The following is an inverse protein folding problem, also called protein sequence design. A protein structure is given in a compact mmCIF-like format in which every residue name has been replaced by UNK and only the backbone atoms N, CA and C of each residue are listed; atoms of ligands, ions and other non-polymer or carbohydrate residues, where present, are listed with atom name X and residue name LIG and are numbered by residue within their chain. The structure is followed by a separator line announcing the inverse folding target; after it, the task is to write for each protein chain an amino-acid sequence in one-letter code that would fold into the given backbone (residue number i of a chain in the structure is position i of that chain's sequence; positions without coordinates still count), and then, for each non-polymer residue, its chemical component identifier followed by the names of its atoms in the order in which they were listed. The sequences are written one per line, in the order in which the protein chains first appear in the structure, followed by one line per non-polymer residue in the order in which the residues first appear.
data_IF_522951218211
#
_entry.id   IF_522951218211
#
_cell.length_a   1.000
_cell.length_b   1.000
_cell.length_c   1.000
_cell.angle_alpha   90.00
_cell.angle_beta   90.00
_cell.angle_gamma   90.00
#
_symmetry.space_group_name_H-M   'P 1'
#
loop_
_entity.id
_entity.type
_entity.pdbx_description
1 polymer ?
#
# COMPACT_ATOMS: atom_id res chain seq x y z
N UNK A 1 14.32 -26.85 -8.28
CA UNK A 1 14.18 -25.62 -9.05
C UNK A 1 12.96 -25.66 -10.20
N UNK A 2 12.51 -24.98 -10.19
CA UNK A 2 11.62 -24.59 -11.49
C UNK A 2 12.63 -23.44 -12.38
N UNK A 3 12.44 -24.39 -13.78
CA UNK A 3 13.25 -23.08 -14.77
C UNK A 3 12.32 -22.93 -15.96
N UNK A 4 12.29 -21.50 -16.28
CA UNK A 4 11.40 -21.47 -17.34
C UNK A 4 11.60 -21.68 -18.58
N UNK A 5 12.64 -22.52 -18.85
CA UNK A 5 12.41 -23.40 -19.99
C UNK A 5 11.61 -24.89 -20.57
N UNK A 6 10.79 -25.16 -19.22
CA UNK A 6 10.60 -26.74 -18.78
C UNK A 6 8.72 -26.26 -19.29
N UNK A 7 8.25 -25.10 -19.57
CA UNK A 7 6.85 -24.75 -19.86
C UNK A 7 5.79 -25.21 -18.05
N UNK A 8 6.51 -25.25 -17.38
CA UNK A 8 5.78 -26.22 -16.26
C UNK A 8 4.68 -25.20 -15.39
N UNK A 9 3.88 -24.69 -15.70
CA UNK A 9 2.94 -23.38 -15.44
C UNK A 9 1.91 -23.76 -13.74
N UNK A 10 2.46 -24.75 -13.07
CA UNK A 10 2.08 -25.39 -12.16
C UNK A 10 2.85 -24.91 -10.91
N UNK A 11 1.96 -23.59 -10.71
CA UNK A 11 1.81 -22.95 -9.36
C UNK A 11 1.24 -23.81 -8.41
N UNK A 12 1.75 -23.96 -6.94
CA UNK A 12 1.55 -24.48 -5.87
C UNK A 12 0.18 -23.51 -5.55
N UNK A 13 -0.78 -24.00 -4.91
CA UNK A 13 -1.84 -23.07 -4.37
C UNK A 13 -1.12 -22.06 -3.36
N UNK A 14 -0.63 -22.40 -2.76
CA UNK A 14 0.15 -21.37 -1.70
C UNK A 14 1.05 -20.36 -2.69
N UNK A 15 1.71 -20.89 -3.64
CA UNK A 15 2.36 -19.64 -4.50
C UNK A 15 0.94 -18.56 -5.30
N UNK A 16 0.13 -19.29 -5.79
CA UNK A 16 -1.14 -18.66 -6.57
C UNK A 16 -1.35 -17.85 -5.19
N UNK A 17 -1.91 -18.00 -3.99
CA UNK A 17 -2.46 -17.11 -2.44
C UNK A 17 -1.43 -16.20 -2.45
N UNK A 18 0.10 -16.63 -2.40
CA UNK A 18 1.02 -15.17 -2.40
C UNK A 18 1.19 -14.07 -3.21
N UNK A 19 1.23 -14.95 -4.51
CA UNK A 19 0.73 -13.92 -5.74
C UNK A 19 -0.13 -12.87 -6.00
N UNK A 20 -1.69 -12.89 -5.71
CA UNK A 20 -2.81 -12.47 -5.41
C UNK A 20 -2.46 -11.96 -4.20
N UNK A 21 -2.08 -11.98 -2.63
CA UNK A 21 -1.93 -11.50 -1.67
C UNK A 21 -1.13 -10.26 -1.74
N UNK A 22 0.19 -9.86 -2.32
CA UNK A 22 1.12 -9.57 -2.96
C UNK A 22 0.39 -8.36 -4.11
N UNK A 23 -0.39 -9.00 -4.77
CA UNK A 23 -0.78 -7.80 -6.07
C UNK A 23 -2.26 -6.99 -5.50
N UNK A 24 -2.75 -7.79 -4.71
CA UNK A 24 -3.76 -6.76 -4.00
C UNK A 24 -2.99 -5.70 -2.85
N UNK A 25 -1.82 -6.20 -1.97
CA UNK A 25 -1.36 -5.53 -1.22
C UNK A 25 -0.94 -3.96 -1.90
N UNK A 26 0.22 -4.32 -2.86
CA UNK A 26 0.60 -3.39 -3.75
C UNK A 26 -0.57 -2.11 -4.31
N UNK A 27 -1.44 -2.65 -4.93
CA UNK A 27 -1.86 -1.65 -5.49
C UNK A 27 -3.01 -1.23 -4.59
N UNK A 28 -3.23 -1.46 -3.96
CA UNK A 28 -3.89 -0.91 -2.42
C UNK A 28 -3.47 -0.05 -1.78
N UNK A 29 -2.19 -0.48 -1.37
CA UNK A 29 -1.14 0.51 -0.41
C UNK A 29 -0.65 1.89 -1.61
N UNK A 30 -0.11 2.03 -2.67
CA UNK A 30 -0.36 2.73 -4.05
C UNK A 30 -1.22 3.65 -3.44
N UNK A 31 -2.23 3.48 -3.78
CA UNK A 31 -3.92 4.08 -3.70
C UNK A 31 -4.21 4.96 -2.71
N UNK A 32 -3.76 4.16 -1.52
CA UNK A 32 -3.66 4.74 0.00
C UNK A 32 -2.50 5.85 -0.05
N UNK A 33 -1.45 5.82 -0.28
CA UNK A 33 -0.17 6.55 -0.21
C UNK A 33 -0.59 8.07 -1.31
N UNK A 34 -1.31 7.77 -2.66
CA UNK A 34 -1.55 8.57 -3.36
C UNK A 34 -2.65 9.44 -3.05
N UNK A 35 -3.54 8.86 -2.21
CA UNK A 35 -4.28 9.92 -1.52
C UNK A 35 -3.59 10.42 -0.42
N UNK A 36 -2.69 9.82 0.20
CA UNK A 36 -2.19 10.70 1.59
C UNK A 36 -1.47 11.94 1.09
N UNK A 37 -0.74 11.75 -0.10
CA UNK A 37 -0.04 13.07 -1.24
C UNK A 37 -0.59 13.47 -1.63
N UNK A 38 -1.59 13.46 -2.20
CA UNK A 38 -3.07 14.53 -2.28
C UNK A 38 -3.75 15.77 -1.35
N UNK A 39 -3.65 14.76 -0.25
CA UNK A 39 -4.22 15.25 0.94
C UNK A 39 -3.41 16.21 1.56
N UNK A 40 -1.99 15.50 1.53
CA UNK A 40 -1.07 16.75 1.91
C UNK A 40 -1.20 18.20 1.14
N UNK A 41 -0.72 17.66 -0.03
CA UNK A 41 -0.95 19.03 -1.22
C UNK A 41 -2.02 19.49 -0.29
N UNK A 42 -3.57 19.05 -0.49
CA UNK A 42 -4.66 19.98 0.01
C UNK A 42 -4.49 20.65 0.94
N UNK A 43 -4.31 20.12 2.14
CA UNK A 43 -4.01 20.69 3.40
C UNK A 43 -3.11 21.77 3.17
N UNK A 44 -1.27 21.68 2.64
CA UNK A 44 -0.87 22.64 2.42
C UNK A 44 -1.81 24.42 1.75
N UNK A 45 -2.12 24.29 0.71
CA UNK A 45 -2.88 25.14 0.02
C UNK A 45 -4.20 25.75 0.87
N UNK A 46 -5.01 24.50 1.55
CA UNK A 46 -6.09 25.18 2.42
C UNK A 46 -6.07 26.02 3.57
N UNK A 47 -4.70 25.63 4.36
CA UNK A 47 -4.58 25.89 5.60
C UNK A 47 -3.42 25.87 6.04
N UNK A 48 -2.56 27.27 5.27
CA UNK A 48 -0.87 27.04 5.36
C UNK A 48 -0.56 27.59 6.37
N UNK A 49 -1.07 28.14 7.64
CA UNK A 49 -0.83 28.45 8.23
C UNK A 49 -0.71 27.16 9.88
N UNK A 50 -1.37 26.28 8.98
CA UNK A 50 -1.61 25.10 10.03
C UNK A 50 -1.29 23.94 9.83
N UNK A 51 -0.74 24.15 8.57
CA UNK A 51 0.31 22.66 8.29
C UNK A 51 1.37 22.21 8.37
N UNK A 52 2.08 23.42 9.02
CA UNK A 52 3.33 23.20 9.91
C UNK A 52 2.79 21.96 11.04
N UNK A 53 2.05 22.39 11.68
CA UNK A 53 1.08 21.34 13.15
C UNK A 53 0.74 20.18 12.71
N UNK A 54 -0.43 20.32 11.63
CA UNK A 54 -0.97 19.40 11.23
C UNK A 54 -0.03 18.08 10.18
N UNK A 55 0.91 18.49 9.63
CA UNK A 55 1.59 17.97 8.31
C UNK A 55 3.38 17.76 8.80
N UNK A 56 3.90 17.26 10.20
CA UNK A 56 4.85 16.94 10.68
C UNK A 56 5.24 15.64 9.90
N UNK A 57 6.68 15.49 9.99
CA UNK A 57 6.85 14.24 9.19
C UNK A 57 7.20 13.07 10.16
N UNK A 58 6.68 13.01 11.39
CA UNK A 58 6.25 11.92 12.43
C UNK A 58 4.15 11.94 12.24
N UNK A 59 3.75 12.82 11.38
CA UNK A 59 2.53 12.70 11.45
C UNK A 59 2.56 11.96 9.83
N UNK A 60 3.03 12.68 9.15
CA UNK A 60 3.37 11.69 7.94
C UNK A 60 4.09 10.27 8.09
N UNK A 61 4.70 9.70 8.64
CA UNK A 61 5.07 8.41 9.62
C UNK A 61 3.68 7.54 9.50
N UNK A 62 3.40 8.11 10.39
CA UNK A 62 1.93 7.18 11.01
C UNK A 62 0.75 7.37 9.94
N UNK A 63 0.67 8.15 9.06
CA UNK A 63 -0.39 7.84 8.35
C UNK A 63 0.06 6.97 7.13
N UNK A 64 0.88 7.13 6.97
CA UNK A 64 1.97 5.55 6.05
C UNK A 64 1.80 4.53 6.97
N UNK A 65 1.84 4.61 7.99
CA UNK A 65 1.94 3.33 9.23
C UNK A 65 0.17 2.73 9.19
N UNK A 66 -0.53 3.71 9.23
CA UNK A 66 -1.90 3.34 8.84
C UNK A 66 -2.61 2.85 7.90
N UNK A 67 -1.92 3.33 6.41
CA UNK A 67 -2.30 2.56 4.85
C UNK A 67 -1.38 1.75 5.10
N UNK A 68 -0.31 1.10 5.25
CA UNK A 68 0.22 -0.14 5.09
C UNK A 68 -0.42 -1.05 6.32
N UNK A 69 -0.76 -0.74 7.28
CA UNK A 69 -1.58 -1.43 8.17
C UNK A 69 -2.76 -1.97 7.52
N UNK A 70 -3.89 -1.16 6.94
CA UNK A 70 -5.32 -0.98 6.44
C UNK A 70 -4.70 -1.80 5.13
N UNK A 71 -4.32 -1.83 4.19
CA UNK A 71 -4.00 -2.65 2.93
C UNK A 71 -3.08 -3.90 3.27
N UNK A 72 -2.49 -4.35 4.78
CA UNK A 72 -2.27 -5.69 5.11
C UNK A 72 -3.12 -6.22 5.40
N UNK A 73 -4.05 -5.65 6.10
CA UNK A 73 -5.63 -6.75 6.55
C UNK A 73 -6.63 -6.74 5.34
N UNK A 74 -6.64 -5.32 4.62
CA UNK A 74 -7.79 -6.02 3.41
C UNK A 74 -7.33 -6.80 2.29
N UNK A 75 -6.04 -7.16 2.09
CA UNK A 75 -5.17 -7.97 1.08
C UNK A 75 -5.47 -9.05 1.93
N UNK A 76 -5.54 -9.51 3.38
CA UNK A 76 -5.31 -10.95 3.86
C UNK A 76 -6.90 -11.32 4.29
N UNK A 77 -8.06 -10.73 3.90
CA UNK A 77 -9.28 -10.96 4.10
C UNK A 77 -9.63 -11.03 2.61
N UNK A 78 -9.22 -10.29 1.55
CA UNK A 78 -9.65 -10.73 -0.14
C UNK A 78 -8.55 -11.57 -0.73
N UNK A 79 -7.24 -12.90 0.21
CA UNK A 79 -6.88 -13.67 -0.32
C UNK A 79 -6.82 -14.49 0.04
#
# INVERSE_FOLDING_TARGET
MHNSLWDTRNISYSGCAAQLFFFMFFISAEFYLLTIMCYDRYVSICKPLHYGTLLGSRSCAHMAAAAWASTFFYSLLHT
#
